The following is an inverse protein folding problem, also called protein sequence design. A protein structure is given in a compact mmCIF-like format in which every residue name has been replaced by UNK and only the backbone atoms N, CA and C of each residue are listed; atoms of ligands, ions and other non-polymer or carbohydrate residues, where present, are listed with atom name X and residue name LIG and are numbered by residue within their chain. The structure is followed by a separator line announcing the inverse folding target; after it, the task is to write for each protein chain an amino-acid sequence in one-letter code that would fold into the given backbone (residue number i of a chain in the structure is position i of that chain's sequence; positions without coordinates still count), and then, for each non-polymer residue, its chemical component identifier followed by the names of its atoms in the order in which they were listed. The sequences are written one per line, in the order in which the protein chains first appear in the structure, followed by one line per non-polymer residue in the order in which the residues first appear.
data_IF_324093102005
#
_entry.id   IF_324093102005
#
_cell.length_a   1.000
_cell.length_b   1.000
_cell.length_c   1.000
_cell.angle_alpha   90.00
_cell.angle_beta   90.00
_cell.angle_gamma   90.00
#
_symmetry.space_group_name_H-M   'P 1'
#
loop_
_entity.id
_entity.type
_entity.pdbx_description
1 polymer ?
#
# COMPACT_ATOMS: atom_id res chain seq x y z
N UNK A 1 -5.19 2.00 -9.21
CA UNK A 1 -6.72 3.13 -9.72
C UNK A 1 -6.02 4.27 -10.21
N UNK A 2 -6.72 4.86 -10.84
CA UNK A 2 -6.98 6.57 -10.63
C UNK A 2 -8.33 7.26 -11.13
N UNK A 3 -9.41 6.60 -10.26
CA UNK A 3 -10.39 7.74 -9.86
C UNK A 3 -11.08 6.68 -8.73
N UNK A 4 -11.60 7.81 -7.32
CA UNK A 4 -12.36 7.38 -6.37
C UNK A 4 -13.76 6.94 -6.63
N UNK A 5 -13.88 5.86 -6.02
CA UNK A 5 -15.02 5.18 -5.69
C UNK A 5 -15.73 5.77 -4.60
N UNK A 6 -15.63 6.06 -3.59
CA UNK A 6 -15.99 6.59 -2.64
C UNK A 6 -16.17 7.70 -2.50
N UNK A 7 -17.36 8.47 -1.73
CA UNK A 7 -17.49 10.10 -1.48
C UNK A 7 -15.92 10.47 -0.64
N UNK A 8 -15.32 11.28 -0.71
CA UNK A 8 -14.73 11.81 -0.32
C UNK A 8 -14.53 12.31 0.95
N UNK A 9 -13.65 12.05 2.05
CA UNK A 9 -13.85 12.52 3.27
C UNK A 9 -13.64 13.64 3.64
N UNK A 10 -13.80 14.61 4.30
CA UNK A 10 -13.21 16.09 4.89
C UNK A 10 -12.60 15.54 5.97
N UNK A 11 -11.44 16.26 5.91
CA UNK A 11 -10.16 16.10 6.97
C UNK A 11 -9.68 16.84 7.34
N UNK A 12 -9.72 17.73 8.70
CA UNK A 12 -9.32 18.88 8.94
C UNK A 12 -7.62 19.14 8.90
N UNK A 13 -7.32 20.20 8.72
CA UNK A 13 -5.88 20.16 8.40
C UNK A 13 -5.51 21.39 9.66
N UNK A 14 -4.81 21.17 10.37
CA UNK A 14 -4.12 22.53 11.40
C UNK A 14 -2.73 22.53 11.82
N UNK A 15 -2.55 24.18 11.17
CA UNK A 15 -0.88 24.29 11.65
C UNK A 15 -0.46 24.03 12.90
N UNK A 16 0.84 23.79 13.18
CA UNK A 16 1.55 23.76 14.71
C UNK A 16 0.80 24.54 15.93
N UNK A 17 0.98 26.22 14.94
CA UNK A 17 0.43 27.05 16.12
C UNK A 17 -1.07 26.77 16.38
N UNK A 18 -2.15 26.43 15.54
CA UNK A 18 -3.54 26.70 16.08
C UNK A 18 -3.29 25.46 16.86
N UNK A 19 -2.65 24.00 16.69
CA UNK A 19 -2.68 23.21 17.33
C UNK A 19 -2.44 23.53 18.98
N UNK A 20 -0.94 24.26 19.04
CA UNK A 20 -0.39 24.67 20.14
C UNK A 20 -1.16 25.57 20.92
N UNK A 21 -1.86 26.84 20.20
CA UNK A 21 -2.89 27.45 20.63
C UNK A 21 -4.49 27.11 20.80
N UNK A 22 -4.49 26.12 20.90
CA UNK A 22 -5.99 25.33 21.02
C UNK A 22 -6.84 26.40 19.87
N UNK A 23 -6.72 26.44 19.06
CA UNK A 23 -7.08 27.27 18.00
C UNK A 23 -8.31 26.09 16.82
N UNK A 24 -9.35 26.70 16.29
CA UNK A 24 -10.26 26.17 15.37
C UNK A 24 -9.09 25.38 14.52
N UNK A 25 -9.80 24.37 14.04
CA UNK A 25 -8.77 23.82 12.39
C UNK A 25 -8.80 25.01 11.49
N UNK A 26 -7.32 25.36 10.51
CA UNK A 26 -7.66 26.35 9.92
C UNK A 26 -7.38 26.13 8.13
N UNK A 27 -8.23 24.80 7.88
CA UNK A 27 -8.67 24.47 6.95
C UNK A 27 -9.85 22.77 7.17
N UNK A 28 -9.92 22.40 6.19
CA UNK A 28 -9.97 20.83 5.54
C UNK A 28 -9.80 20.31 4.05
N UNK A 29 -9.56 19.41 4.19
CA UNK A 29 -9.38 18.83 3.09
C UNK A 29 -9.83 17.05 1.86
N UNK A 30 -10.50 17.08 1.35
CA UNK A 30 -11.01 16.43 0.71
C UNK A 30 -10.25 15.11 0.43
N UNK A 31 -10.20 14.05 1.30
CA UNK A 31 -9.51 12.60 1.25
C UNK A 31 -10.32 11.15 0.23
N UNK A 32 -9.51 10.61 0.17
CA UNK A 32 -9.89 9.14 -0.21
C UNK A 32 -10.48 8.19 0.59
N UNK A 33 -11.13 7.35 0.76
CA UNK A 33 -10.99 6.62 1.95
C UNK A 33 -9.96 5.79 2.08
N UNK A 34 -9.29 6.11 3.34
CA UNK A 34 -8.47 4.61 3.85
C UNK A 34 -8.32 3.85 2.83
N UNK A 35 -9.50 2.69 3.09
CA UNK A 35 -10.08 1.46 2.40
C UNK A 35 -9.21 1.29 0.89
N UNK A 36 -9.65 2.69 0.08
CA UNK A 36 -9.41 2.24 -1.20
C UNK A 36 -8.12 2.78 -1.73
N UNK A 37 -7.39 3.64 -0.36
CA UNK A 37 -6.14 3.95 -0.26
C UNK A 37 -4.70 2.56 -0.02
N UNK A 38 -5.83 1.60 0.83
CA UNK A 38 -5.05 0.38 1.27
C UNK A 38 -5.22 -0.70 0.04
N UNK A 39 -6.02 -0.76 -0.94
CA UNK A 39 -6.88 -1.38 -2.04
C UNK A 39 -5.39 -1.17 -3.02
N UNK A 40 -5.32 0.55 -3.65
CA UNK A 40 -4.73 0.85 -4.34
C UNK A 40 -3.02 0.43 -3.99
N UNK A 41 -2.85 0.52 -2.69
CA UNK A 41 -1.10 0.11 -2.21
C UNK A 41 -1.22 -1.50 -2.63
N UNK A 42 -1.96 -2.13 -2.21
CA UNK A 42 -1.67 -3.31 -2.66
C UNK A 42 -1.69 -4.11 -4.14
N UNK A 43 -2.78 -3.22 -4.97
CA UNK A 43 -2.62 -3.16 -6.21
C UNK A 43 -1.29 -2.72 -6.98
N UNK A 44 -0.58 -1.58 -5.94
CA UNK A 44 0.71 -1.07 -6.51
C UNK A 44 2.06 -2.16 -6.35
N UNK A 45 1.69 -2.41 -5.23
CA UNK A 45 3.11 -3.71 -5.03
C UNK A 45 3.19 -4.54 -5.54
N UNK A 46 1.87 -5.40 -5.89
CA UNK A 46 1.71 -6.88 -6.54
C UNK A 46 2.17 -6.24 -7.84
N UNK A 47 2.04 -5.11 -8.48
CA UNK A 47 2.79 -5.01 -10.10
C UNK A 47 3.64 -4.85 -9.80
N UNK A 48 4.48 -3.90 -8.78
CA UNK A 48 5.39 -3.29 -9.14
C UNK A 48 6.37 -4.41 -8.66
N UNK A 49 6.12 -5.39 -7.41
CA UNK A 49 6.86 -6.46 -7.68
C UNK A 49 6.73 -7.38 -8.59
N UNK A 50 6.01 -8.21 -9.25
CA UNK A 50 5.95 -8.63 -10.31
C UNK A 50 6.90 -8.06 -11.96
N UNK A 51 6.85 -7.10 -11.91
CA UNK A 51 7.62 -6.34 -13.21
C UNK A 51 8.68 -6.07 -12.40
N UNK A 52 9.41 -6.09 -11.43
CA UNK A 52 10.49 -5.05 -10.71
C UNK A 52 11.73 -6.42 -11.54
N UNK A 53 12.52 -5.43 -12.49
CA UNK A 53 13.76 -5.68 -12.64
C UNK A 53 15.12 -5.42 -12.61
N UNK A 54 15.86 -6.09 -11.34
CA UNK A 54 16.67 -5.34 -10.77
C UNK A 54 18.27 -5.06 -11.71
N UNK A 55 17.90 -5.36 -12.71
CA UNK A 55 18.61 -5.00 -13.32
C UNK A 55 18.92 -3.92 -14.26
N UNK A 56 17.68 -3.44 -14.02
CA UNK A 56 17.09 -1.75 -14.55
C UNK A 56 18.18 -0.81 -13.66
N UNK A 57 19.03 0.25 -14.76
CA UNK A 57 18.79 1.06 -13.74
C UNK A 57 18.18 2.11 -13.61
N UNK A 58 16.80 2.31 -13.44
CA UNK A 58 15.98 3.05 -12.65
C UNK A 58 15.41 2.37 -11.88
N UNK A 59 16.01 1.01 -11.38
CA UNK A 59 14.99 0.16 -10.38
C UNK A 59 15.53 1.07 -8.75
N UNK A 60 14.25 0.88 -7.97
CA UNK A 60 14.27 1.79 -6.74
C UNK A 60 13.28 1.26 -5.48
N UNK A 61 14.45 1.37 -4.61
CA UNK A 61 13.61 0.63 -3.80
C UNK A 61 12.46 1.12 -2.95
N UNK A 62 11.92 2.69 -3.51
CA UNK A 62 10.90 3.19 -2.98
C UNK A 62 9.60 2.69 -3.14
N UNK A 63 9.35 1.47 -4.10
CA UNK A 63 7.90 0.59 -4.12
C UNK A 63 7.75 0.13 -3.09
N UNK A 64 8.95 -0.27 -2.27
CA UNK A 64 8.48 -1.69 -0.88
C UNK A 64 7.88 -1.14 0.04
N UNK A 65 8.02 0.57 0.02
CA UNK A 65 6.86 1.60 1.13
C UNK A 65 5.44 1.13 0.92
N UNK A 66 4.83 0.83 0.30
CA UNK A 66 3.61 0.14 -0.62
C UNK A 66 3.06 -1.36 1.00
N UNK A 67 4.56 -2.01 1.15
CA UNK A 67 3.79 -3.32 2.44
C UNK A 67 3.87 -2.31 3.48
N UNK A 68 4.90 -1.62 3.95
CA UNK A 68 4.24 -0.51 5.21
C UNK A 68 2.92 0.38 5.09
N UNK A 69 2.77 1.10 4.35
CA UNK A 69 1.56 1.46 4.16
C UNK A 69 -0.10 0.80 4.11
N UNK A 70 0.16 -0.51 3.55
CA UNK A 70 -0.84 -1.57 3.69
C UNK A 70 -0.62 -1.94 4.80
N UNK A 71 0.59 -2.43 5.98
CA UNK A 71 -0.26 -2.58 7.50
C UNK A 71 -0.51 -1.80 8.27
N UNK A 72 0.04 0.22 7.96
CA UNK A 72 -0.57 1.08 8.73
C UNK A 72 -2.41 0.64 8.66
N UNK A 73 -2.46 0.47 7.53
CA UNK A 73 -3.68 0.49 6.86
C UNK A 73 -4.60 -0.51 7.59
N UNK A 74 -4.16 -1.87 7.98
CA UNK A 74 -4.51 -2.70 8.32
C UNK A 74 -6.09 -2.90 9.04
N UNK A 75 -6.16 -2.00 9.69
CA UNK A 75 -7.53 -2.55 10.96
C UNK A 75 -8.92 -1.36 9.53
N UNK A 76 -8.47 -1.01 8.95
CA UNK A 76 -9.52 -0.76 8.03
C UNK A 76 -9.94 -1.77 6.67
N UNK A 77 -8.54 -2.43 6.30
CA UNK A 77 -8.91 -3.57 5.83
C UNK A 77 -9.39 -4.60 5.88
N UNK A 78 -9.22 -5.18 7.28
CA UNK A 78 -9.99 -6.40 8.24
C UNK A 78 -11.08 -5.94 8.39
N UNK A 79 -11.63 -4.61 8.90
CA UNK A 79 -12.81 -4.25 8.82
C UNK A 79 -13.59 -3.88 7.93
N UNK A 80 -13.70 -4.04 6.89
CA UNK A 80 -14.02 -3.78 5.34
C UNK A 80 -13.47 -4.73 4.37
N UNK A 81 -13.21 -6.09 4.52
CA UNK A 81 -12.68 -7.12 4.07
C UNK A 81 -13.23 -7.58 2.47
N UNK A 82 -14.61 -7.47 2.97
CA UNK A 82 -15.47 -7.67 1.60
C UNK A 82 -14.81 -6.31 -0.13
N UNK A 83 -15.13 -5.08 1.11
CA UNK A 83 -15.03 -4.08 -0.13
C UNK A 83 -13.41 -3.95 -0.53
N UNK A 84 -12.80 -4.21 0.31
CA UNK A 84 -11.58 -4.46 -0.25
C UNK A 84 -11.39 -5.43 -0.73
N UNK A 85 -11.58 -6.35 -1.16
CA UNK A 85 -11.34 -7.48 -1.92
C UNK A 85 -12.02 -7.15 -3.51
N UNK A 86 -13.23 -6.76 -3.54
CA UNK A 86 -14.14 -6.04 -4.83
C UNK A 86 -13.37 -4.82 -5.03
N UNK A 87 -12.56 -4.03 -4.53
CA UNK A 87 -11.92 -2.78 -5.20
C UNK A 87 -10.63 -3.71 -5.57
N UNK A 88 -9.81 -4.33 -4.85
CA UNK A 88 -8.24 -5.58 -5.67
C UNK A 88 -8.87 -6.14 -6.66
N UNK A 89 -10.16 -6.89 -6.88
CA UNK A 89 -10.43 -7.54 -8.18
C UNK A 89 -10.60 -6.22 -9.40
N UNK A 90 -11.27 -5.22 -9.33
CA UNK A 90 -11.54 -4.49 -9.91
C UNK A 90 -10.55 -3.56 -10.15
N UNK A 91 -9.16 -3.05 -9.38
CA UNK A 91 -7.81 -2.55 -9.96
C UNK A 91 -7.30 -3.86 -10.70
N UNK A 92 -7.26 -4.71 -10.20
CA UNK A 92 -6.97 -5.89 -11.21
C UNK A 92 -7.22 -5.84 -12.57
N UNK A 93 -8.65 -6.03 -13.31
CA UNK A 93 -9.42 -5.95 -14.23
C UNK A 93 -8.78 -4.84 -15.04
N UNK A 94 -8.65 -3.68 -14.40
CA UNK A 94 -8.30 -2.56 -15.29
C UNK A 94 -7.29 -2.55 -15.25
N UNK A 95 -6.26 -3.15 -14.71
CA UNK A 95 -4.59 -2.79 -15.34
C UNK A 95 -4.58 -4.33 -16.23
N UNK A 96 -5.08 -5.24 -16.27
CA UNK A 96 -5.17 -5.94 -17.16
C UNK A 96 -5.28 -5.92 -18.58
N UNK A 97 -6.28 -4.85 -18.52
CA UNK A 97 -7.06 -4.16 -19.59
C UNK A 97 -5.85 -3.26 -20.51
N UNK A 98 -4.40 -3.06 -19.59
CA UNK A 98 -3.77 -2.07 -19.89
C UNK A 98 -2.14 -2.45 -19.95
N UNK A 99 -2.24 -2.72 -21.50
CA UNK A 99 -0.88 -3.45 -22.05
C UNK A 99 0.78 -2.74 -20.95
N UNK A 100 1.08 -1.96 -20.96
CA UNK A 100 2.20 -1.55 -20.12
C UNK A 100 1.78 -1.95 -18.17
N UNK A 101 1.22 -2.48 -18.02
CA UNK A 101 0.22 -2.87 -16.17
C UNK A 101 -0.20 -4.47 -16.41
N UNK A 102 -0.48 -4.91 -17.67
CA UNK A 102 -0.81 -6.85 -17.84
C UNK A 102 0.07 -7.57 -17.44
N UNK A 103 -0.40 -8.72 -16.92
CA UNK A 103 0.66 -9.67 -15.73
C UNK A 103 0.38 -10.77 -17.12
N UNK A 104 -0.85 -10.79 -18.08
CA UNK A 104 -1.30 -12.14 -18.15
C UNK A 104 -1.66 -13.17 -17.65
N UNK A 105 -1.61 -13.21 -16.38
CA UNK A 105 -1.58 -14.45 -15.35
C UNK A 105 -2.89 -13.96 -14.36
N UNK A 106 -3.86 -14.73 -13.80
CA UNK A 106 -4.55 -14.51 -13.04
C UNK A 106 -4.27 -14.56 -11.76
N UNK A 107 -5.15 -13.56 -10.89
CA UNK A 107 -4.96 -12.58 -9.53
C UNK A 107 -4.25 -13.67 -8.94
N UNK A 108 -4.67 -14.36 -8.49
CA UNK A 108 -4.12 -15.59 -7.46
C UNK A 108 -2.95 -15.78 -7.81
N UNK A 109 -2.49 -16.18 -8.97
CA UNK A 109 -0.59 -16.65 -9.26
C UNK A 109 0.09 -15.30 -9.67
N UNK A 110 -0.75 -13.99 -9.64
CA UNK A 110 0.05 -12.82 -9.49
C UNK A 110 0.22 -12.42 -7.93
N UNK A 111 -0.82 -12.63 -7.50
CA UNK A 111 -0.32 -12.68 -5.77
C UNK A 111 0.84 -13.64 -4.99
N UNK A 112 0.67 -14.45 -5.70
CA UNK A 112 1.54 -16.11 -5.40
C UNK A 112 3.22 -16.26 -5.33
N UNK A 113 3.28 -15.43 -6.83
CA UNK A 113 4.02 -14.66 -7.30
C UNK A 113 5.23 -13.50 -6.70
N UNK A 114 4.15 -12.63 -6.37
CA UNK A 114 4.63 -11.13 -5.40
C UNK A 114 5.03 -11.83 -4.02
N UNK A 115 4.35 -12.71 -3.37
CA UNK A 115 4.90 -13.07 -1.95
C UNK A 115 6.49 -13.95 -2.16
N UNK A 116 6.28 -14.72 -3.58
CA UNK A 116 7.54 -15.92 -3.63
C UNK A 116 8.71 -14.76 -3.96
N UNK A 117 8.49 -13.79 -4.61
CA UNK A 117 9.93 -13.00 -5.26
C UNK A 117 9.87 -11.70 -3.61
N UNK A 118 8.92 -11.61 -2.51
CA UNK A 118 9.54 -10.76 -1.35
C UNK A 118 10.04 -11.62 -0.50
N UNK A 119 9.59 -13.21 -0.74
CA UNK A 119 10.37 -14.02 0.36
C UNK A 119 11.79 -14.74 -0.10
N UNK A 120 11.83 -14.56 -0.95
CA UNK A 120 13.24 -15.02 -2.00
C UNK A 120 14.30 -14.14 -2.35
N UNK A 121 13.93 -12.67 -2.39
CA UNK A 121 14.90 -11.78 -2.49
C UNK A 121 15.53 -10.75 -1.46
N UNK A 122 16.41 -11.58 -0.34
CA UNK A 122 17.01 -10.78 0.01
C UNK A 122 17.11 -9.63 0.44
N UNK A 123 17.11 -8.65 -0.95
CA UNK A 123 17.64 -7.58 -0.58
C UNK A 123 16.00 -6.60 0.18
N UNK A 124 15.08 -7.21 -0.31
CA UNK A 124 13.49 -6.13 0.25
C UNK A 124 13.56 -5.86 1.53
N UNK A 125 14.42 -6.62 2.60
CA UNK A 125 14.12 -6.54 4.21
C UNK A 125 15.22 -5.52 4.43
N UNK A 126 16.74 -5.34 3.36
CA UNK A 126 17.10 -4.14 3.72
C UNK A 126 16.50 -3.08 3.21
N UNK A 127 15.77 -3.07 1.98
CA UNK A 127 15.32 -2.15 1.24
C UNK A 127 13.98 -1.28 2.51
N UNK A 128 12.90 -1.97 2.65
CA UNK A 128 12.32 -2.36 3.65
C UNK A 128 12.46 -1.17 4.66
N UNK A 129 13.54 -1.58 5.27
CA UNK A 129 14.27 -1.03 6.42
C UNK A 129 14.83 0.25 6.05
N UNK A 130 15.16 0.84 5.27
CA UNK A 130 16.04 1.80 4.89
C UNK A 130 15.26 2.73 4.17
N UNK A 131 14.09 2.49 3.68
CA UNK A 131 13.15 3.60 3.51
C UNK A 131 12.18 3.53 4.49
N UNK A 132 11.71 2.73 5.57
CA UNK A 132 10.59 2.63 6.55
C UNK A 132 11.36 3.55 7.63
N UNK A 133 12.80 3.31 8.18
CA UNK A 133 13.09 4.00 8.97
C UNK A 133 13.49 5.30 8.55
N UNK A 134 14.08 5.89 7.07
CA UNK A 134 13.91 7.46 7.00
C UNK A 134 12.83 8.02 6.81
N UNK A 135 11.61 7.66 6.11
CA UNK A 135 10.73 8.15 5.73
C UNK A 135 9.56 8.25 6.93
N UNK A 136 9.34 7.72 7.99
CA UNK A 136 8.16 7.68 9.08
C UNK A 136 8.54 8.15 9.84
N UNK A 137 8.19 9.13 10.13
CA UNK A 137 8.20 10.44 11.60
C UNK A 137 7.14 9.69 12.90
N UNK A 138 6.42 8.18 12.87
CA UNK A 138 5.55 7.84 13.77
C UNK A 138 6.53 7.54 14.73
N UNK A 139 6.02 7.28 16.42
CA UNK A 139 6.66 6.38 17.18
C UNK A 139 6.46 5.28 17.24
N UNK A 140 7.68 4.51 17.51
CA UNK A 140 8.66 3.27 17.25
C UNK A 140 7.39 1.84 17.58
N UNK A 141 6.37 2.43 17.97
CA UNK A 141 5.01 1.86 17.91
C UNK A 141 4.35 1.39 16.60
N UNK A 142 4.44 1.93 15.55
CA UNK A 142 3.63 2.42 14.51
C UNK A 142 4.74 1.68 13.43
N UNK A 143 5.99 1.55 13.28
CA UNK A 143 6.93 0.95 12.66
C UNK A 143 6.84 -0.40 12.42
N UNK A 144 6.19 -1.09 11.65
CA UNK A 144 6.58 -2.50 11.63
C UNK A 144 7.52 -2.60 11.43
N UNK A 145 8.66 -3.94 11.91
CA UNK A 145 9.19 -4.46 11.07
C UNK A 145 9.02 -5.22 9.78
N UNK A 146 10.17 -5.87 8.78
CA UNK A 146 9.37 -6.08 7.46
C UNK A 146 9.02 -7.70 7.67
N UNK A 147 9.56 -8.27 8.59
CA UNK A 147 8.41 -9.90 9.20
C UNK A 147 6.87 -9.76 9.69
N UNK A 148 6.73 -8.45 10.15
CA UNK A 148 5.62 -8.14 10.58
C UNK A 148 4.70 -7.48 9.51
N UNK A 149 5.23 -6.80 8.23
CA UNK A 149 4.10 -6.73 7.85
C UNK A 149 4.37 -7.51 6.45
N UNK A 150 5.01 -8.70 6.21
CA UNK A 150 5.33 -9.40 4.96
C UNK A 150 4.06 -10.54 5.79
N UNK A 151 4.07 -11.08 7.27
CA UNK A 151 3.17 -11.95 7.66
C UNK A 151 1.73 -11.71 7.61
N UNK A 152 1.63 -10.28 7.32
CA UNK A 152 0.64 -9.18 7.53
C UNK A 152 -0.40 -9.38 5.70
N UNK A 153 0.79 -9.41 5.15
CA UNK A 153 0.34 -9.09 3.80
C UNK A 153 0.58 -10.81 3.11
N UNK A 154 1.18 -11.86 3.81
CA UNK A 154 0.68 -13.51 3.91
C UNK A 154 -0.56 -13.84 4.12
N UNK A 155 -0.91 -12.97 5.78
CA UNK A 155 -2.47 -13.41 6.00
C UNK A 155 -3.53 -12.79 5.12
N UNK A 156 -3.32 -11.47 4.56
CA UNK A 156 -4.09 -10.75 3.58
C UNK A 156 -4.31 -11.73 2.25
N UNK A 157 -3.09 -12.26 2.05
CA UNK A 157 -3.05 -13.06 0.58
C UNK A 157 -3.79 -13.87 0.55
N UNK A 158 -4.04 -14.37 1.24
CA UNK A 158 -4.63 -16.00 1.71
C UNK A 158 -6.29 -15.60 1.34
N UNK A 159 -7.14 -14.24 1.73
CA UNK A 159 -8.56 -14.40 1.06
C UNK A 159 -8.98 -13.87 -0.48
N UNK A 160 -8.00 -14.07 -0.98
CA UNK A 160 -8.58 -13.96 -2.79
C UNK A 160 -8.24 -15.43 -3.03
#
# INVERSE_FOLDING_TARGET
FTQARRDPQSRQISSFVAEFSKNQPDTSILCLAPIETAADKFSALRLRVNKRNRSDEQDGPAMIRHLHDLYVLRDYVLSQDKDFKAMVHASYEADEKRSSRCLGIPLQEAIEQMLAKLSKDVLYEAEYDGYVKSMSYGGSQDLASFDVAIDFLKKLSRKF
#
